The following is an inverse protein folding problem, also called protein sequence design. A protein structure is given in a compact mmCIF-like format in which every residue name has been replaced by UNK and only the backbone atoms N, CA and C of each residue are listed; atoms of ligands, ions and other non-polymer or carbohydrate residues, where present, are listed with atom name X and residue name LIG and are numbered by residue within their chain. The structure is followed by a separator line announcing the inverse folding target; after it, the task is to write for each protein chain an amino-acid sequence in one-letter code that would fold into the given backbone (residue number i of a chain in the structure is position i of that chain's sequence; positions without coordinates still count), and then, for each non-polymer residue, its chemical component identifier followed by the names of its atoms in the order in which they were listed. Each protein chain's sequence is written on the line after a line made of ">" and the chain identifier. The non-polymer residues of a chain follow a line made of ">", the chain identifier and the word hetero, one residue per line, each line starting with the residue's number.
data_IF_798163843388
#
_entry.id   IF_798163843388
#
_cell.length_a   1.000
_cell.length_b   1.000
_cell.length_c   1.000
_cell.angle_alpha   90.00
_cell.angle_beta   90.00
_cell.angle_gamma   90.00
#
_symmetry.space_group_name_H-M   'P 1'
#
loop_
_entity.id
_entity.type
_entity.pdbx_description
1 polymer ?
#
# COMPACT_ATOMS: atom_id res chain seq x y z
N UNK A 1 -8.96 -17.68 -8.62
CA UNK A 1 -10.26 -16.60 -8.44
C UNK A 1 -9.97 -15.76 -7.01
N UNK A 2 -8.55 -15.16 -6.99
CA UNK A 2 -8.44 -13.95 -5.85
C UNK A 2 -9.57 -13.06 -6.04
N UNK A 3 -10.22 -13.08 -4.92
CA UNK A 3 -11.62 -12.25 -4.77
C UNK A 3 -10.46 -10.88 -4.65
N UNK A 4 -10.92 -10.12 -4.78
CA UNK A 4 -9.98 -8.62 -4.48
C UNK A 4 -10.59 -8.21 -2.96
N UNK A 5 -9.94 -7.84 -2.39
CA UNK A 5 -10.11 -7.75 -0.61
C UNK A 5 -11.15 -6.23 -0.96
N UNK A 6 -12.10 -6.66 -0.02
CA UNK A 6 -12.92 -4.96 0.16
C UNK A 6 -11.91 -4.08 1.22
N UNK A 7 -12.42 -2.59 0.47
CA UNK A 7 -11.89 -2.13 1.21
C UNK A 7 -12.15 -1.59 3.03
N UNK A 8 -13.25 -2.25 3.77
CA UNK A 8 -12.96 -2.55 5.38
C UNK A 8 -11.80 -3.58 5.79
N UNK A 9 -11.89 -4.75 5.04
CA UNK A 9 -10.46 -5.88 4.95
C UNK A 9 -9.28 -5.13 4.68
N UNK A 10 -9.10 -4.34 3.58
CA UNK A 10 -7.95 -3.60 3.66
C UNK A 10 -7.94 -2.16 4.72
N UNK A 11 -8.49 -1.71 5.44
CA UNK A 11 -8.42 -0.75 6.50
C UNK A 11 -7.93 -1.31 7.88
N UNK A 12 -8.86 -2.77 7.97
CA UNK A 12 -8.06 -3.68 9.27
C UNK A 12 -6.83 -4.29 9.22
N UNK A 13 -6.39 -4.77 7.77
CA UNK A 13 -4.98 -5.04 7.80
C UNK A 13 -4.13 -3.90 8.06
N UNK A 14 -4.37 -2.51 7.10
CA UNK A 14 -3.04 -1.26 7.63
C UNK A 14 -3.75 -1.70 9.10
N UNK A 15 -4.78 -1.54 9.62
CA UNK A 15 -4.38 -1.02 11.67
C UNK A 15 -3.56 -2.15 11.94
N UNK A 16 -4.13 -3.49 11.49
CA UNK A 16 -3.23 -4.72 12.35
C UNK A 16 -1.45 -4.73 12.11
N UNK A 17 -1.21 -4.79 10.68
CA UNK A 17 0.36 -4.91 10.10
C UNK A 17 0.57 -3.61 10.81
N UNK A 18 0.77 -2.04 10.91
CA UNK A 18 0.70 -1.07 12.04
C UNK A 18 0.48 -1.19 13.08
N UNK A 19 -0.03 -2.36 13.55
CA UNK A 19 0.42 -2.23 15.29
C UNK A 19 1.69 -3.42 15.44
N UNK A 20 0.99 -4.57 14.76
CA UNK A 20 2.38 -5.68 14.33
C UNK A 20 3.93 -5.02 14.55
N UNK A 21 4.06 -3.70 13.41
CA UNK A 21 5.38 -3.63 13.42
C UNK A 21 5.74 -2.34 14.40
N UNK A 22 5.25 -2.07 14.83
CA UNK A 22 5.18 -0.80 16.34
C UNK A 22 5.10 0.72 15.59
N UNK A 23 4.49 0.81 14.25
CA UNK A 23 4.63 1.81 13.58
C UNK A 23 3.17 2.60 14.15
N UNK A 24 2.74 4.13 13.93
CA UNK A 24 1.83 4.93 13.30
C UNK A 24 0.97 5.05 12.20
N UNK A 25 0.02 5.08 12.36
CA UNK A 25 -0.98 5.82 11.29
C UNK A 25 -0.30 6.73 10.26
N UNK A 26 0.12 8.06 11.24
CA UNK A 26 1.15 9.47 11.23
C UNK A 26 2.54 8.86 10.18
N UNK A 27 2.95 8.38 11.02
CA UNK A 27 4.04 7.55 10.69
C UNK A 27 4.92 7.33 9.08
N UNK A 28 4.09 6.07 8.84
CA UNK A 28 3.07 5.63 7.54
C UNK A 28 2.68 6.28 6.48
N UNK A 29 1.89 7.53 7.14
CA UNK A 29 1.42 8.45 6.37
C UNK A 29 2.26 9.69 5.48
N UNK A 30 3.13 10.07 6.63
CA UNK A 30 4.14 10.25 6.47
C UNK A 30 5.33 9.46 4.99
N UNK A 31 5.39 8.48 5.37
CA UNK A 31 6.54 7.49 4.76
C UNK A 31 5.76 7.30 3.23
N UNK A 32 4.62 7.13 3.19
CA UNK A 32 4.11 7.40 1.50
C UNK A 32 3.81 8.77 0.94
N UNK A 33 4.40 9.84 1.45
CA UNK A 33 4.13 11.39 1.03
C UNK A 33 3.08 12.06 1.41
N UNK A 34 1.78 11.64 1.90
CA UNK A 34 0.86 12.42 2.04
C UNK A 34 1.02 13.02 3.36
N UNK A 35 0.05 13.53 3.74
CA UNK A 35 -0.48 14.73 5.38
C UNK A 35 -0.65 13.01 6.50
N UNK A 36 -0.29 14.33 7.34
CA UNK A 36 -0.28 12.89 8.76
C UNK A 36 -1.61 12.76 8.97
N UNK A 37 -2.59 13.03 8.17
CA UNK A 37 -4.39 12.84 8.68
C UNK A 37 -4.45 11.77 7.46
N UNK A 38 -3.64 11.44 6.55
CA UNK A 38 -4.32 10.63 5.26
C UNK A 38 -4.80 9.21 5.52
N UNK A 39 -3.95 8.62 6.17
CA UNK A 39 -4.16 6.98 6.89
C UNK A 39 -5.49 7.07 7.96
N UNK A 40 -5.59 7.63 8.65
CA UNK A 40 -6.27 8.04 9.76
C UNK A 40 -7.82 8.10 8.58
N UNK A 41 -7.85 8.80 8.50
CA UNK A 41 -8.92 9.37 7.36
C UNK A 41 -9.47 7.81 6.12
N UNK A 42 -8.43 7.56 5.99
CA UNK A 42 -8.73 6.66 4.77
C UNK A 42 -9.56 4.78 6.10
N UNK A 43 -9.19 5.22 6.97
CA UNK A 43 -9.17 4.01 7.90
C UNK A 43 -10.47 4.40 8.57
N UNK A 44 -10.52 5.60 9.44
CA UNK A 44 -11.48 6.44 10.17
C UNK A 44 -12.88 6.53 9.62
N UNK A 45 -12.58 7.76 8.66
CA UNK A 45 -13.98 8.12 8.05
C UNK A 45 -14.06 7.28 6.35
N UNK A 46 -13.01 6.47 5.89
CA UNK A 46 -13.39 5.66 4.97
C UNK A 46 -13.16 6.69 3.39
N UNK A 47 -12.51 7.74 3.91
CA UNK A 47 -12.26 8.44 2.92
C UNK A 47 -10.56 8.79 2.51
N UNK A 48 -10.29 8.59 1.09
CA UNK A 48 -10.68 8.12 0.32
C UNK A 48 -11.28 6.76 0.43
N UNK A 49 -12.04 6.72 -1.17
CA UNK A 49 -13.07 4.95 -1.09
C UNK A 49 -11.72 3.95 -1.06
N UNK A 50 -10.12 4.35 -1.97
CA UNK A 50 -9.53 3.69 -1.96
C UNK A 50 -8.25 4.43 -2.23
N UNK A 51 -7.35 3.23 -1.48
CA UNK A 51 -5.82 4.13 -1.65
C UNK A 51 -5.76 3.43 -3.63
N UNK A 52 -5.06 5.26 -3.94
CA UNK A 52 -4.05 5.53 -4.90
C UNK A 52 -3.26 4.61 -5.15
N UNK A 53 -2.61 4.03 -6.62
CA UNK A 53 -1.79 2.89 -6.64
C UNK A 53 -0.39 3.03 -5.91
N UNK A 54 0.02 4.18 -6.52
CA UNK A 54 1.26 4.61 -5.87
C UNK A 54 1.19 4.49 -4.47
N UNK A 55 0.41 4.92 -3.56
CA UNK A 55 -0.08 4.88 -2.22
C UNK A 55 0.09 3.56 -1.80
N UNK A 56 -0.42 2.74 -2.44
CA UNK A 56 -0.46 1.31 -1.89
C UNK A 56 0.54 0.47 -2.15
N UNK A 57 1.12 1.34 -3.36
CA UNK A 57 2.77 0.77 -3.63
C UNK A 57 3.59 0.79 -2.47
N UNK A 58 3.81 2.33 -1.85
CA UNK A 58 4.71 2.59 -0.97
C UNK A 58 4.90 2.43 0.20
N UNK A 59 3.35 1.81 0.72
CA UNK A 59 2.78 1.46 1.56
C UNK A 59 3.04 0.15 2.27
N UNK A 60 2.96 -1.36 0.63
CA UNK A 60 3.37 -2.55 0.96
C UNK A 60 4.32 -2.38 1.25
N UNK A 61 5.47 -2.31 0.37
CA UNK A 61 6.70 -1.58 0.61
C UNK A 61 7.17 -1.28 2.31
N UNK A 62 6.38 -0.22 2.59
CA UNK A 62 6.36 0.04 4.00
C UNK A 62 6.36 -0.91 4.87
N UNK A 63 5.13 -1.75 4.83
CA UNK A 63 4.58 -2.65 5.50
C UNK A 63 4.81 -4.19 5.40
N UNK A 64 5.63 -3.77 4.41
CA UNK A 64 6.75 -5.35 4.00
C UNK A 64 5.37 -6.60 3.67
N UNK A 65 4.70 -6.07 2.89
CA UNK A 65 3.55 -6.98 2.40
C UNK A 65 3.54 -7.02 0.82
N UNK A 66 2.59 -8.08 0.77
CA UNK A 66 2.36 -8.41 -0.82
C UNK A 66 0.97 -6.45 -1.43
N UNK A 67 1.26 -6.14 -2.40
CA UNK A 67 0.59 -5.06 -2.46
C UNK A 67 -1.79 -5.65 -2.89
N UNK A 68 -1.30 -7.20 -3.30
CA UNK A 68 -2.71 -7.45 -3.27
C UNK A 68 -3.40 -7.28 -1.95
N UNK A 69 -3.11 -7.72 -0.82
CA UNK A 69 -3.13 -7.46 0.22
C UNK A 69 -3.96 -6.07 0.67
N UNK A 70 -3.31 -5.11 0.00
CA UNK A 70 -4.45 -3.91 0.01
C UNK A 70 -4.66 -3.27 -0.95
N UNK A 71 -5.02 -4.50 -1.85
CA UNK A 71 -6.19 -3.78 -3.22
C UNK A 71 -5.60 -4.27 -4.43
N UNK A 72 -4.00 -4.36 -5.00
CA UNK A 72 -4.23 -4.41 -6.36
C UNK A 72 -4.55 -5.90 -6.71
N UNK A 73 -4.74 -5.18 -8.27
CA UNK A 73 -5.51 -6.07 -9.32
C UNK A 73 -4.24 -7.67 -9.52
N UNK A 74 -4.60 -8.46 -9.86
CA UNK A 74 -4.01 -9.82 -10.14
C UNK A 74 -3.68 -9.67 -11.69
N UNK A 75 -2.78 -10.14 -12.39
CA UNK A 75 -1.49 -10.05 -12.35
C UNK A 75 -1.48 -8.77 -12.07
N UNK A 76 -0.15 -8.48 -10.48
CA UNK A 76 0.20 -7.21 -10.30
C UNK A 76 1.60 -6.94 -10.99
N UNK A 77 1.53 -5.64 -11.99
CA UNK A 77 2.86 -5.38 -13.03
C UNK A 77 3.16 -4.32 -11.67
N UNK A 78 4.42 -3.69 -11.32
CA UNK A 78 5.07 -2.52 -10.65
C UNK A 78 5.25 -1.65 -12.00
N UNK A 79 4.52 -0.09 -11.84
CA UNK A 79 5.25 0.60 -13.21
C UNK A 79 6.57 0.68 -13.58
N UNK A 80 7.33 0.44 -12.79
CA UNK A 80 8.84 0.69 -13.24
C UNK A 80 9.86 -0.75 -12.67
N UNK A 81 8.95 -2.01 -13.02
CA UNK A 81 10.10 -3.00 -13.15
C UNK A 81 11.16 -3.53 -14.30
N UNK A 82 11.20 -2.63 -14.91
CA UNK A 82 11.93 -2.67 -16.39
C UNK A 82 12.87 -1.50 -16.80
N UNK A 83 12.95 -0.93 -15.51
CA UNK A 83 14.17 0.21 -15.82
C UNK A 83 15.25 -0.19 -15.74
N UNK A 84 15.81 -1.14 -14.93
CA UNK A 84 17.33 -1.52 -14.88
C UNK A 84 17.66 -3.16 -14.91
N UNK A 85 17.56 -3.84 -16.27
CA UNK A 85 18.97 -4.29 -16.10
C UNK A 85 19.17 -4.86 -17.62
N UNK A 86 20.04 -3.30 -18.56
CA UNK A 86 20.26 -3.17 -20.09
C UNK A 86 21.79 -3.13 -20.03
N UNK A 87 22.68 -4.00 -19.13
CA UNK A 87 24.27 -3.82 -19.32
C UNK A 87 24.55 -5.02 -19.01
N UNK A 88 24.76 -5.88 -19.48
CA UNK A 88 25.83 -6.70 -19.95
C UNK A 88 25.73 -7.54 -21.30
N UNK A 89 25.36 -7.18 -22.64
CA UNK A 89 25.62 -7.92 -24.04
C UNK A 89 26.38 -7.08 -25.13
N UNK A 90 27.63 -6.33 -24.83
CA UNK A 90 28.51 -6.50 -26.19
C UNK A 90 29.44 -6.24 -25.65
#
# INVERSE_FOLDING_TARGET
>A
MTAMPSPDTIRERIKFLAAQRGTTLLDLSKRIGRNEAYLQQFIERGSPRRLREDDRLHLAMALDVDERLLGARDPWSPIDASAEVQLALI
#
